data_IF_062746703120
#
_entry.id   IF_062746703120
#
_cell.length_a   1.000
_cell.length_b   1.000
_cell.length_c   1.000
_cell.angle_alpha   90.00
_cell.angle_beta   90.00
_cell.angle_gamma   90.00
#
_symmetry.space_group_name_H-M   'P 1'
#
loop_
_entity.id
_entity.type
_entity.pdbx_description
1 polymer ?
#
# COMPACT_ATOMS: atom_id res chain seq x y z
N UNK A 1 14.43 21.18 9.00
CA UNK A 1 15.66 22.30 8.37
C UNK A 1 15.05 21.47 6.40
N UNK A 2 15.79 20.20 6.21
CA UNK A 2 16.15 19.92 4.94
C UNK A 2 14.42 20.01 4.13
N UNK A 3 13.89 19.91 4.01
CA UNK A 3 12.50 19.67 3.17
C UNK A 3 12.40 21.14 2.46
N UNK A 4 13.27 22.23 3.21
CA UNK A 4 13.23 23.67 2.24
C UNK A 4 14.10 23.61 1.55
N UNK A 5 15.05 22.86 1.21
CA UNK A 5 15.56 22.94 0.67
C UNK A 5 15.48 22.67 -0.90
N UNK A 6 14.52 21.38 -0.93
CA UNK A 6 13.47 20.49 -1.93
C UNK A 6 12.61 21.69 -2.80
N UNK A 7 12.18 22.40 -2.48
CA UNK A 7 11.74 23.49 -2.81
C UNK A 7 11.96 24.03 -3.68
N UNK A 8 13.61 24.36 -4.04
CA UNK A 8 14.38 25.10 -4.61
C UNK A 8 14.13 24.59 -6.42
N UNK A 9 13.38 25.12 -7.31
CA UNK A 9 13.27 24.85 -8.47
C UNK A 9 13.69 23.80 -9.76
N UNK A 10 15.34 24.01 -9.77
CA UNK A 10 16.20 23.22 -9.88
C UNK A 10 16.58 21.50 -9.86
N UNK A 11 15.65 21.31 -8.82
CA UNK A 11 15.55 20.28 -7.69
C UNK A 11 14.16 19.14 -8.49
N UNK A 12 13.38 20.05 -8.26
CA UNK A 12 11.89 19.14 -8.32
C UNK A 12 11.27 19.23 -9.67
N UNK A 13 12.22 20.35 -11.19
CA UNK A 13 12.79 20.14 -12.40
C UNK A 13 13.38 18.90 -13.03
N UNK A 14 14.45 18.19 -11.75
CA UNK A 14 14.94 17.31 -12.32
C UNK A 14 16.61 17.78 -13.36
N UNK A 15 16.67 18.52 -13.31
CA UNK A 15 17.56 19.44 -13.98
C UNK A 15 18.71 19.70 -13.14
N UNK A 16 18.68 19.31 -11.86
CA UNK A 16 20.42 19.04 -11.32
C UNK A 16 21.01 18.32 -11.30
N UNK A 17 22.50 18.63 -11.53
CA UNK A 17 23.34 17.24 -12.27
C UNK A 17 23.49 16.65 -10.73
N UNK A 18 23.39 14.95 -10.86
CA UNK A 18 23.12 13.54 -10.81
C UNK A 18 24.16 13.84 -9.36
N UNK A 19 25.04 14.40 -8.93
CA UNK A 19 25.94 14.87 -7.55
C UNK A 19 25.24 15.35 -6.73
N UNK A 20 24.46 16.49 -7.39
CA UNK A 20 23.55 16.89 -5.90
C UNK A 20 22.11 16.59 -6.27
N UNK A 21 21.50 14.93 -7.31
CA UNK A 21 20.21 14.47 -7.08
C UNK A 21 20.76 13.51 -5.69
N UNK A 22 22.20 12.93 -5.91
CA UNK A 22 22.55 11.91 -4.83
C UNK A 22 22.70 12.78 -3.61
N UNK A 23 23.39 13.83 -3.32
CA UNK A 23 23.49 14.18 -1.98
C UNK A 23 22.17 15.02 -1.47
N UNK A 24 20.61 15.27 -2.51
CA UNK A 24 19.52 15.46 -2.00
C UNK A 24 19.22 14.07 -1.47
N UNK A 25 19.01 13.00 -2.35
CA UNK A 25 18.83 11.64 -2.01
C UNK A 25 18.88 11.38 -0.37
N UNK A 26 20.65 11.49 -0.43
CA UNK A 26 21.14 11.32 0.76
C UNK A 26 20.70 11.94 2.29
N UNK A 27 19.81 13.40 2.16
CA UNK A 27 20.01 14.05 3.15
C UNK A 27 18.15 13.89 2.98
N UNK A 28 17.08 13.33 2.09
CA UNK A 28 16.27 13.16 2.19
C UNK A 28 16.02 11.60 2.90
N UNK A 29 16.81 10.53 2.97
CA UNK A 29 16.75 9.54 3.74
C UNK A 29 17.40 9.81 5.15
N UNK A 30 19.05 10.26 5.53
CA UNK A 30 18.43 11.25 6.82
C UNK A 30 17.67 11.86 7.38
N UNK A 31 16.41 12.51 6.43
CA UNK A 31 15.61 13.56 7.21
C UNK A 31 14.11 12.22 7.65
N UNK A 32 14.47 11.01 6.94
CA UNK A 32 13.02 10.44 6.83
C UNK A 32 13.77 9.25 8.42
N UNK A 33 14.86 8.48 7.93
CA UNK A 33 15.42 8.23 9.59
C UNK A 33 15.03 9.20 10.57
N UNK A 34 15.54 10.32 10.74
CA UNK A 34 15.20 11.22 12.15
C UNK A 34 13.46 11.14 12.31
N UNK A 35 12.53 11.48 10.67
CA UNK A 35 11.29 11.14 11.20
C UNK A 35 11.09 10.02 11.42
N UNK A 36 11.18 8.95 11.67
CA UNK A 36 10.61 7.40 12.05
C UNK A 36 11.46 7.58 13.46
N UNK A 37 12.14 8.12 13.86
CA UNK A 37 12.87 8.09 15.03
C UNK A 37 12.19 9.17 15.98
N UNK A 38 11.19 9.72 15.43
CA UNK A 38 10.40 11.35 15.91
C UNK A 38 9.19 10.82 16.10
N UNK A 39 8.80 10.04 15.17
CA UNK A 39 7.57 9.15 15.01
C UNK A 39 7.37 8.05 15.98
N UNK A 40 8.63 7.52 15.89
CA UNK A 40 8.70 6.35 17.40
C UNK A 40 8.89 6.15 18.67
N UNK A 41 9.15 7.80 19.31
CA UNK A 41 9.07 8.46 20.19
C UNK A 41 7.56 8.98 20.70
N UNK A 42 6.92 9.54 19.41
CA UNK A 42 5.68 9.87 19.76
C UNK A 42 4.42 8.87 20.20
N UNK A 43 4.23 7.45 19.10
CA UNK A 43 3.97 6.55 19.80
C UNK A 43 3.91 6.05 20.57
N UNK A 44 5.13 5.33 21.10
CA UNK A 44 5.61 5.30 22.58
C UNK A 44 4.89 6.06 23.64
N UNK A 45 4.97 6.94 23.76
CA UNK A 45 4.02 7.78 24.92
C UNK A 45 2.86 8.44 24.31
N UNK A 46 2.00 7.94 23.58
CA UNK A 46 0.82 7.79 23.16
C UNK A 46 0.00 6.93 23.83
N UNK A 47 0.73 6.07 22.97
CA UNK A 47 0.09 3.99 23.17
C UNK A 47 0.68 3.36 24.43
N UNK A 48 1.68 3.36 25.08
CA UNK A 48 2.14 2.97 26.27
C UNK A 48 2.28 4.06 27.32
N UNK A 49 0.81 2.98 28.24
CA UNK A 49 0.52 3.45 29.43
C UNK A 49 1.54 3.51 30.52
N UNK A 50 1.91 5.04 30.89
CA UNK A 50 3.27 5.64 31.97
C UNK A 50 2.92 4.83 33.39
N UNK A 51 1.35 4.70 33.61
CA UNK A 51 1.18 4.12 34.55
C UNK A 51 1.30 3.11 34.98
N UNK A 52 1.74 2.25 33.87
CA UNK A 52 1.57 0.72 34.09
C UNK A 52 3.32 0.26 34.11
N UNK A 53 4.14 1.31 33.10
CA UNK A 53 5.42 1.24 32.81
C UNK A 53 6.24 1.76 34.09
N UNK A 54 6.64 0.56 35.05
CA UNK A 54 7.87 1.23 35.89
C UNK A 54 8.98 1.42 35.41
N UNK A 55 9.66 0.69 34.39
CA UNK A 55 10.65 0.56 34.20
C UNK A 55 11.06 1.47 32.93
N UNK A 56 11.96 1.91 33.44
CA UNK A 56 13.13 2.93 32.31
C UNK A 56 13.42 2.17 31.37
N UNK A 57 14.06 1.00 31.36
CA UNK A 57 14.82 0.33 30.40
C UNK A 57 13.59 -0.20 29.58
N UNK A 58 12.23 -0.68 29.87
CA UNK A 58 11.16 -1.43 28.99
C UNK A 58 10.85 0.02 27.85
N UNK A 59 10.99 0.86 28.58
CA UNK A 59 10.57 2.04 27.62
C UNK A 59 11.66 2.43 26.51
N UNK A 60 12.81 2.58 26.94
CA UNK A 60 13.86 2.39 26.00
C UNK A 60 13.91 1.22 24.79
N UNK A 61 13.62 0.13 25.60
CA UNK A 61 13.34 -1.30 24.41
C UNK A 61 11.90 -0.76 23.51
N UNK A 62 10.83 -0.48 24.14
CA UNK A 62 10.03 -0.28 22.88
C UNK A 62 9.90 0.79 22.05
N UNK A 63 10.55 2.10 22.14
CA UNK A 63 11.54 3.10 21.16
C UNK A 63 12.17 2.01 20.01
N UNK A 64 12.47 1.00 19.98
CA UNK A 64 13.22 0.19 18.87
C UNK A 64 12.46 -0.69 18.58
N UNK A 65 11.19 -1.13 18.87
CA UNK A 65 10.44 -2.15 17.82
C UNK A 65 9.55 -1.24 17.05
N UNK A 66 9.38 -0.15 17.20
CA UNK A 66 8.54 0.20 15.72
C UNK A 66 9.84 0.38 14.21
N UNK A 67 8.79 -0.59 13.75
CA UNK A 67 9.28 -0.62 12.15
C UNK A 67 8.82 0.38 11.49
N UNK A 68 9.14 0.83 10.54
CA UNK A 68 8.76 1.16 8.93
C UNK A 68 9.28 0.61 7.75
N UNK A 69 8.34 0.43 6.75
CA UNK A 69 8.06 -0.19 6.02
C UNK A 69 7.42 0.29 4.49
N UNK A 70 8.21 0.03 3.69
CA UNK A 70 8.02 0.69 2.33
C UNK A 70 6.73 0.30 1.54
N UNK A 71 5.72 0.19 2.20
CA UNK A 71 4.39 -1.09 1.91
C UNK A 71 3.89 -0.68 0.17
N UNK A 72 4.19 0.44 -0.09
CA UNK A 72 4.03 0.87 -1.76
C UNK A 72 5.12 0.06 -2.64
N UNK A 73 5.91 -0.51 -2.02
CA UNK A 73 6.56 -1.39 -3.13
C UNK A 73 6.67 -2.73 -2.82
N UNK A 74 5.42 -2.79 -2.10
CA UNK A 74 5.09 -4.68 -1.43
C UNK A 74 5.94 -5.13 -0.38
N UNK A 75 7.14 -4.69 -0.19
CA UNK A 75 8.42 -4.98 0.67
C UNK A 75 8.48 -4.35 2.60
N UNK A 76 8.44 -5.10 3.06
CA UNK A 76 8.60 -5.32 4.63
C UNK A 76 9.34 -6.89 5.11
N UNK A 77 10.87 -6.58 5.06
CA UNK A 77 11.08 -8.12 5.74
C UNK A 77 11.18 -8.28 6.70
N UNK A 78 10.81 -7.33 7.43
CA UNK A 78 10.57 -7.41 9.17
C UNK A 78 9.92 -7.97 9.66
N UNK A 79 8.93 -8.46 8.89
CA UNK A 79 7.79 -9.33 9.58
C UNK A 79 7.96 -11.01 8.89
N UNK A 80 9.24 -11.27 8.28
CA UNK A 80 9.49 -12.35 8.24
C UNK A 80 9.43 -13.37 9.44
N UNK A 81 8.94 -14.76 9.65
CA UNK A 81 8.88 -15.39 10.86
C UNK A 81 7.66 -14.75 12.12
N UNK A 82 7.21 -13.47 12.02
CA UNK A 82 6.58 -12.46 12.99
C UNK A 82 5.12 -13.07 13.42
N UNK A 83 5.29 -14.17 14.03
CA UNK A 83 3.96 -14.54 14.14
C UNK A 83 2.90 -13.97 15.07
N UNK A 84 2.60 -12.84 15.19
CA UNK A 84 1.95 -11.84 16.12
C UNK A 84 2.99 -10.32 15.61
N UNK A 85 2.35 -9.25 15.01
CA UNK A 85 2.61 -7.93 14.60
C UNK A 85 1.19 -6.67 15.10
N UNK A 86 1.34 -6.05 14.74
CA UNK A 86 0.27 -4.65 14.84
C UNK A 86 0.43 -3.15 14.08
N UNK A 87 0.10 -3.19 13.12
CA UNK A 87 0.03 -1.74 12.38
C UNK A 87 -0.88 -0.54 13.02
N UNK A 88 0.41 0.59 12.88
CA UNK A 88 -0.17 1.83 13.48
C UNK A 88 -0.59 2.59 12.11
N UNK A 89 -2.10 3.26 12.62
CA UNK A 89 -2.21 3.84 11.45
C UNK A 89 -2.76 5.11 12.01
N UNK A 90 -2.28 6.78 11.17
CA UNK A 90 -2.27 7.62 12.18
C UNK A 90 -2.80 8.64 10.89
N UNK A 91 -4.32 9.43 11.04
CA UNK A 91 -4.97 10.41 9.67
C UNK A 91 -4.62 11.75 10.59
N UNK A 92 -3.41 11.94 9.93
CA UNK A 92 -3.38 13.59 9.98
C UNK A 92 -4.42 14.77 9.13
N UNK A 93 -5.43 14.56 9.00
CA UNK A 93 -6.79 14.93 8.39
C UNK A 93 -7.75 15.26 9.34
N UNK A 94 -8.41 16.08 9.27
CA UNK A 94 -9.49 16.85 9.84
C UNK A 94 -11.01 16.54 9.60
N UNK A 95 -10.76 15.72 8.75
CA UNK A 95 -11.94 14.53 8.11
C UNK A 95 -11.83 12.75 8.44
N UNK A 96 -12.47 12.20 8.75
CA UNK A 96 -12.68 10.37 8.44
C UNK A 96 -12.28 9.91 6.94
N UNK A 97 -11.46 9.06 7.00
CA UNK A 97 -10.27 8.54 5.80
C UNK A 97 -11.10 7.19 6.20
N UNK A 98 -11.13 6.05 5.03
CA UNK A 98 -11.55 5.14 5.03
C UNK A 98 -10.25 4.36 3.60
N UNK A 99 -9.47 3.79 4.48
CA UNK A 99 -8.56 3.40 3.69
C UNK A 99 -8.24 1.64 3.41
N UNK A 100 -7.51 1.44 2.82
CA UNK A 100 -6.87 0.39 2.03
C UNK A 100 -5.44 0.25 2.60
N UNK A 101 -5.22 -0.82 3.53
CA UNK A 101 -3.62 -1.38 4.18
C UNK A 101 -3.21 -2.22 3.23
N UNK A 102 -2.59 -2.08 2.98
CA UNK A 102 -1.90 -3.12 1.59
C UNK A 102 -0.70 -3.66 2.24
N UNK A 103 -0.46 -5.03 2.85
CA UNK A 103 0.68 -5.60 3.96
C UNK A 103 1.30 -6.82 3.09
N UNK A 104 2.53 -6.58 2.54
CA UNK A 104 3.02 -7.69 2.40
C UNK A 104 3.73 -8.95 3.90
N UNK A 105 3.50 -10.11 2.90
CA UNK A 105 3.35 -10.82 3.90
C UNK A 105 4.07 -12.57 3.47
N UNK A 106 4.57 -13.32 4.10
CA UNK A 106 5.43 -14.48 3.71
C UNK A 106 4.42 -15.40 4.05
N UNK A 107 3.36 -15.40 5.17
CA UNK A 107 2.62 -16.09 5.51
C UNK A 107 0.99 -15.81 5.44
N UNK A 108 -0.20 -16.55 5.74
CA UNK A 108 -1.56 -16.23 6.18
C UNK A 108 -1.39 -15.49 7.38
N UNK A 109 -2.05 -14.44 7.04
CA UNK A 109 -2.42 -13.70 8.81
C UNK A 109 -4.18 -13.31 9.18
N UNK A 110 -4.38 -13.51 10.57
CA UNK A 110 -6.12 -12.93 10.86
C UNK A 110 -6.03 -11.61 11.64
N UNK A 111 -7.13 -11.23 11.84
CA UNK A 111 -6.97 -10.36 12.87
C UNK A 111 -7.28 -10.66 14.19
N UNK A 112 -6.40 -10.43 15.39
CA UNK A 112 -6.11 -10.87 16.38
C UNK A 112 -7.67 -9.81 16.91
N UNK A 113 -8.96 -10.53 16.94
CA UNK A 113 -10.12 -9.82 17.30
C UNK A 113 -10.10 -10.03 18.68
N UNK A 114 -9.45 -10.26 19.92
CA UNK A 114 -9.22 -10.68 20.88
C UNK A 114 -8.88 -8.86 21.78
N UNK A 115 -8.32 -8.34 20.55
CA UNK A 115 -7.16 -6.94 20.56
C UNK A 115 -8.33 -5.58 20.49
N UNK A 116 -8.61 -5.90 18.96
CA UNK A 116 -9.84 -5.21 18.39
C UNK A 116 -10.66 -4.89 19.31
N UNK A 117 -11.31 -5.66 20.03
CA UNK A 117 -12.46 -5.23 20.72
C UNK A 117 -11.80 -4.74 22.10
N UNK A 118 -10.32 -4.19 22.37
CA UNK A 118 -10.07 -3.38 23.44
C UNK A 118 -9.90 -1.90 22.57
N UNK A 119 -9.50 -2.34 21.21
CA UNK A 119 -9.37 -0.63 20.43
C UNK A 119 -10.54 -0.09 19.63
N UNK A 120 -11.75 -0.80 20.01
CA UNK A 120 -12.85 -0.46 19.07
C UNK A 120 -12.70 -0.26 17.83
N UNK A 121 -11.80 -1.23 16.72
CA UNK A 121 -11.43 -1.00 15.15
C UNK A 121 -12.91 -1.19 14.36
N UNK A 122 -13.42 -0.22 13.95
CA UNK A 122 -14.28 -0.53 12.72
C UNK A 122 -13.08 -1.25 11.42
N UNK A 123 -13.04 -2.23 11.40
CA UNK A 123 -12.69 -3.24 10.13
C UNK A 123 -13.58 -3.81 9.62
N UNK A 124 -14.01 -3.66 8.63
CA UNK A 124 -14.93 -3.72 7.60
C UNK A 124 -14.62 -5.32 6.86
N UNK A 125 -13.61 -5.37 6.24
CA UNK A 125 -13.26 -6.10 5.15
C UNK A 125 -11.64 -6.66 5.42
N UNK A 126 -11.59 -8.33 4.98
CA UNK A 126 -10.40 -8.86 4.87
C UNK A 126 -10.32 -9.62 4.09
N UNK A 127 -8.91 -8.89 2.75
CA UNK A 127 -8.44 -10.36 2.17
C UNK A 127 -7.30 -10.66 2.24
N UNK A 128 -7.06 -11.80 1.46
CA UNK A 128 -5.44 -12.12 1.22
C UNK A 128 -5.64 -12.60 -0.06
N UNK A 129 -4.81 -11.91 -0.92
CA UNK A 129 -4.15 -12.35 -2.21
C UNK A 129 -2.85 -12.60 -2.57
N UNK A 130 -2.62 -13.83 -3.45
CA UNK A 130 -1.43 -14.20 -3.33
C UNK A 130 -0.38 -12.87 -4.55
N UNK A 131 0.41 -12.36 -4.71
CA UNK A 131 1.37 -11.50 -5.00
C UNK A 131 1.31 -12.10 -6.40
N UNK A 132 1.28 -10.93 -7.44
CA UNK A 132 1.47 -11.08 -8.79
C UNK A 132 2.86 -11.52 -9.11
N UNK A 133 3.29 -12.27 -9.79
CA UNK A 133 4.83 -12.79 -10.62
C UNK A 133 5.37 -11.65 -10.86
N UNK A 134 4.40 -10.86 -11.61
CA UNK A 134 5.04 -9.62 -12.10
C UNK A 134 5.75 -8.45 -10.87
N UNK A 135 4.85 -8.36 -9.89
CA UNK A 135 5.81 -7.85 -8.79
C UNK A 135 6.90 -8.40 -7.84
N UNK A 136 7.12 -10.17 -8.05
CA UNK A 136 7.90 -10.57 -7.43
C UNK A 136 9.35 -10.70 -8.80
N UNK A 137 8.64 -10.43 -9.72
CA UNK A 137 10.16 -9.94 -11.18
C UNK A 137 10.67 -8.84 -10.99
N UNK A 138 10.39 -7.89 -9.82
CA UNK A 138 10.47 -6.41 -9.78
C UNK A 138 12.25 -6.89 -9.27
N UNK A 139 13.48 -6.70 -9.61
CA UNK A 139 14.80 -6.82 -8.92
C UNK A 139 14.99 -5.54 -7.86
N UNK A 140 14.75 -6.30 -6.52
CA UNK A 140 15.28 -5.69 -5.57
C UNK A 140 16.55 -5.80 -4.72
N UNK A 141 17.72 -4.86 -4.16
CA UNK A 141 18.97 -5.22 -3.63
C UNK A 141 18.45 -6.16 -2.84
N UNK A 142 17.72 -6.55 -2.51
CA UNK A 142 17.25 -7.50 -1.13
C UNK A 142 16.36 -9.00 -1.38
N UNK A 143 16.58 -9.53 -0.89
CA UNK A 143 15.38 -10.75 -1.44
C UNK A 143 14.31 -11.16 -0.24
N UNK A 144 13.60 -10.73 -1.46
CA UNK A 144 12.03 -10.33 -1.26
C UNK A 144 11.18 -11.90 -0.53
N UNK A 145 10.76 -12.24 0.94
CA UNK A 145 10.15 -13.09 1.22
C UNK A 145 8.43 -13.12 1.40
N UNK A 146 8.26 -12.38 0.51
CA UNK A 146 6.62 -12.16 1.24
C UNK A 146 5.97 -12.62 0.06
N UNK A 147 5.11 -13.47 -0.37
CA UNK A 147 4.01 -14.03 -1.13
C UNK A 147 2.95 -13.83 -1.24
N UNK A 148 2.14 -13.32 -0.27
CA UNK A 148 0.37 -12.77 -0.01
C UNK A 148 0.66 -11.22 0.28
N UNK A 149 -0.50 -10.84 0.10
CA UNK A 149 -0.38 -9.29 0.69
C UNK A 149 -2.15 -9.12 1.47
N UNK A 150 -2.27 -8.99 2.79
CA UNK A 150 -3.07 -8.69 3.60
C UNK A 150 -3.16 -7.22 3.24
N UNK A 151 -4.92 -7.51 2.65
CA UNK A 151 -5.45 -6.34 2.32
C UNK A 151 -6.91 -5.80 3.37
N UNK A 152 -7.13 -4.74 4.06
CA UNK A 152 -7.65 -4.58 5.14
C UNK A 152 -8.03 -3.07 4.60
N UNK A 153 -9.39 -3.03 5.17
CA UNK A 153 -10.58 -1.64 4.99
C UNK A 153 -10.70 -1.06 6.50
N UNK A 154 -9.81 0.07 6.65
CA UNK A 154 -10.09 1.01 7.96
C UNK A 154 -10.47 1.88 7.89
N UNK A 155 -11.56 2.12 8.70
CA UNK A 155 -11.97 3.68 8.93
C UNK A 155 -11.88 4.24 10.11
N UNK A 156 -10.78 5.39 10.07
CA UNK A 156 -9.72 6.29 10.74
C UNK A 156 -10.62 7.67 11.18
N UNK A 157 -10.59 7.64 12.58
CA UNK A 157 -11.60 9.23 12.78
C UNK A 157 -10.55 10.64 12.49
N UNK A 158 -10.50 11.85 12.48
CA UNK A 158 -10.44 12.97 12.41
C UNK A 158 -9.11 12.95 12.98
N UNK A 159 -7.86 12.88 12.70
CA UNK A 159 -6.51 13.49 13.87
C UNK A 159 -6.35 12.58 14.90
N UNK A 160 -6.44 11.09 14.11
CA UNK A 160 -6.47 9.89 15.24
C UNK A 160 -5.83 8.95 14.80
N UNK A 161 -5.13 8.04 15.71
CA UNK A 161 -4.22 7.06 15.90
C UNK A 161 -5.22 5.66 16.21
N UNK A 162 -5.52 4.57 14.94
CA UNK A 162 -5.63 3.29 15.20
C UNK A 162 -4.25 2.38 15.23
N UNK A 163 -4.51 1.23 16.21
CA UNK A 163 -3.86 -0.15 16.05
C UNK A 163 -4.01 -1.14 15.43
N UNK A 164 -3.91 -1.73 14.46
CA UNK A 164 -4.54 -2.71 13.97
C UNK A 164 -3.77 -4.21 14.35
N UNK A 165 -4.40 -5.07 14.91
CA UNK A 165 -3.27 -5.98 15.17
C UNK A 165 -3.55 -7.31 14.14
N UNK A 166 -2.23 -8.15 13.76
CA UNK A 166 -2.53 -9.25 13.07
C UNK A 166 -1.72 -10.63 13.69
N UNK A 167 -2.59 -11.26 13.62
CA UNK A 167 -1.75 -13.08 14.11
C UNK A 167 -1.51 -13.87 13.45
N UNK A 168 -0.27 -14.61 12.64
CA UNK A 168 -0.17 -15.49 11.86
C UNK A 168 -1.34 -16.83 12.04
N UNK A 169 -1.86 -17.04 10.46
CA UNK A 169 -2.94 -18.31 11.21
C UNK A 169 -2.56 -19.42 9.56
N UNK A 170 -2.49 -20.26 10.15
CA UNK A 170 -1.80 -21.96 9.35
C UNK A 170 -3.12 -21.99 8.25
N UNK A 171 -4.41 -21.59 8.54
CA UNK A 171 -5.76 -21.84 7.22
C UNK A 171 -5.05 -20.60 6.14
N UNK A 172 -4.54 -20.60 5.31
CA UNK A 172 -4.82 -20.46 3.67
C UNK A 172 -6.20 -20.65 2.92
N UNK A 173 -7.08 -20.18 3.71
CA UNK A 173 -8.53 -20.47 3.03
C UNK A 173 -9.67 -19.09 3.77
N UNK A 174 -8.50 -18.07 3.67
CA UNK A 174 -9.21 -16.60 4.18
C UNK A 174 -9.83 -15.93 3.07
N UNK A 175 -10.61 -16.68 2.14
CA UNK A 175 -11.61 -16.07 1.32
C UNK A 175 -10.20 -15.67 0.53
N UNK A 176 -9.77 -16.57 -0.43
CA UNK A 176 -9.18 -16.28 -1.57
C UNK A 176 -9.78 -15.81 -2.81
N UNK A 177 -9.10 -14.37 -3.01
CA UNK A 177 -10.27 -14.08 -4.17
C UNK A 177 -9.68 -14.80 -5.28
N UNK A 178 -10.32 -15.61 -5.73
CA UNK A 178 -9.74 -16.82 -6.74
C UNK A 178 -9.28 -15.99 -7.67
N UNK A 179 -8.47 -15.44 -8.33
CA UNK A 179 -7.61 -14.97 -9.70
C UNK A 179 -8.29 -15.88 -10.95
N UNK A 180 -9.39 -15.55 -10.96
CA UNK A 180 -10.14 -15.94 -12.43
C UNK A 180 -9.65 -15.69 -13.57
N UNK A 181 -8.92 -17.42 -13.93
CA UNK A 181 -8.28 -17.18 -15.19
C UNK A 181 -8.67 -16.83 -16.59
N UNK A 182 -8.46 -15.28 -17.11
CA UNK A 182 -9.21 -14.96 -18.08
C UNK A 182 -8.82 -15.12 -18.80
N UNK A 183 -9.16 -16.35 -19.71
CA UNK A 183 -9.30 -17.13 -21.19
C UNK A 183 -9.23 -15.92 -22.32
N UNK A 184 -8.59 -15.52 -22.52
CA UNK A 184 -8.79 -14.62 -24.50
C UNK A 184 -9.86 -14.38 -24.61
N UNK A 185 -11.08 -13.67 -23.62
CA UNK A 185 -12.26 -13.06 -23.91
C UNK A 185 -12.44 -11.34 -23.61
N UNK A 186 -13.15 -10.80 -24.08
CA UNK A 186 -13.47 -9.69 -23.34
C UNK A 186 -14.12 -10.09 -21.80
N UNK A 187 -13.97 -9.23 -20.90
CA UNK A 187 -14.25 -9.18 -19.47
C UNK A 187 -14.84 -7.95 -19.03
N UNK A 188 -15.38 -7.94 -17.71
CA UNK A 188 -16.15 -7.01 -17.23
C UNK A 188 -15.38 -7.00 -15.78
N UNK A 189 -15.30 -5.81 -14.99
CA UNK A 189 -14.86 -5.97 -13.84
C UNK A 189 -16.16 -4.96 -13.19
N UNK A 190 -16.40 -4.89 -12.29
CA UNK A 190 -18.02 -4.52 -11.42
C UNK A 190 -17.70 -4.04 -9.82
N UNK A 191 -18.22 -3.34 -9.53
CA UNK A 191 -18.49 -2.67 -8.33
C UNK A 191 -19.61 -1.84 -8.08
N UNK A 192 -20.26 -1.48 -6.95
CA UNK A 192 -21.12 -0.89 -6.11
C UNK A 192 -21.85 0.34 -7.34
N UNK A 193 -20.71 1.06 -7.79
CA UNK A 193 -21.00 2.41 -8.92
C UNK A 193 -21.31 1.78 -10.38
N UNK A 194 -19.89 1.14 -10.88
CA UNK A 194 -19.55 1.04 -12.27
C UNK A 194 -19.59 -0.35 -12.62
N UNK A 195 -19.54 -0.72 -14.02
CA UNK A 195 -18.87 -1.44 -14.39
C UNK A 195 -18.12 -1.43 -15.70
N UNK A 196 -17.20 -2.03 -16.00
CA UNK A 196 -16.13 -1.38 -16.78
C UNK A 196 -15.41 -2.75 -17.97
N UNK A 197 -16.38 -2.71 -18.83
CA UNK A 197 -15.82 -3.72 -20.18
C UNK A 197 -14.73 -3.36 -20.74
N UNK A 198 -13.69 -4.78 -20.21
CA UNK A 198 -12.55 -4.20 -21.49
C UNK A 198 -12.62 -5.83 -22.30
N UNK A 199 -11.88 -5.27 -23.33
CA UNK A 199 -11.48 -6.09 -24.66
C UNK A 199 -10.63 -6.79 -24.61
N UNK A 200 -10.51 -7.73 -25.61
CA UNK A 200 -9.67 -8.83 -25.94
C UNK A 200 -8.13 -8.73 -25.37
N UNK A 201 -7.45 -7.33 -25.74
CA UNK A 201 -6.50 -6.82 -25.45
C UNK A 201 -5.85 -6.13 -24.08
N UNK A 202 -6.91 -6.28 -23.56
CA UNK A 202 -7.10 -6.09 -22.09
C UNK A 202 -6.94 -4.44 -21.69
N UNK A 203 -7.44 -4.11 -22.87
CA UNK A 203 -7.89 -2.17 -22.66
C UNK A 203 -9.47 -1.94 -22.85
N UNK A 204 -9.39 -1.43 -21.81
CA UNK A 204 -10.98 -0.84 -21.57
C UNK A 204 -11.36 0.01 -22.72
N UNK A 205 -12.54 -0.71 -23.44
CA UNK A 205 -13.92 -0.28 -24.02
C UNK A 205 -15.03 0.35 -23.84
N UNK A 206 -15.40 0.49 -22.40
CA UNK A 206 -16.21 1.31 -21.89
C UNK A 206 -16.45 0.87 -20.12
N UNK A 207 -16.96 2.49 -19.84
CA UNK A 207 -17.56 2.33 -18.20
C UNK A 207 -18.77 2.60 -18.23
N UNK A 208 -19.65 1.42 -17.29
CA UNK A 208 -21.07 2.14 -17.45
C UNK A 208 -21.31 2.29 -15.83
N UNK A 209 -21.95 3.89 -15.78
CA UNK A 209 -22.03 4.35 -14.56
C UNK A 209 -23.49 3.76 -14.09
N UNK A 210 -23.67 3.13 -13.01
CA UNK A 210 -24.91 3.07 -12.71
C UNK A 210 -25.37 4.06 -11.99
N UNK A 211 -25.67 4.79 -11.60
CA UNK A 211 -25.87 6.02 -10.70
C UNK A 211 -27.07 6.69 -11.81
N UNK A 212 -26.16 7.10 -12.82
CA UNK A 212 -26.46 7.39 -14.86
C UNK A 212 -27.31 6.73 -14.89
N UNK A 213 -27.38 5.60 -14.92
CA UNK A 213 -27.57 4.47 -15.82
C UNK A 213 -26.89 4.35 -17.54
N UNK A 214 -25.75 5.11 -17.84
CA UNK A 214 -25.10 5.79 -18.31
C UNK A 214 -23.78 4.65 -18.97
N UNK A 215 -23.93 4.29 -20.22
CA UNK A 215 -22.60 3.34 -20.85
C UNK A 215 -21.96 4.47 -21.65
N UNK A 216 -20.52 4.71 -20.96
CA UNK A 216 -19.66 5.77 -21.87
C UNK A 216 -18.11 4.77 -22.51
N UNK A 217 -18.43 4.57 -23.82
CA UNK A 217 -17.54 4.19 -24.68
C UNK A 217 -16.18 4.68 -24.54
N UNK A 218 -15.16 4.13 -23.87
CA UNK A 218 -13.63 4.37 -23.85
C UNK A 218 -12.66 4.35 -25.20
N UNK A 219 -12.19 4.98 -25.71
CA UNK A 219 -11.19 4.84 -26.45
C UNK A 219 -9.67 4.69 -25.91
N UNK A 220 -9.18 3.80 -25.27
CA UNK A 220 -7.87 3.46 -24.10
C UNK A 220 -6.78 3.52 -25.53
N UNK A 221 -5.84 4.66 -25.44
CA UNK A 221 -5.16 4.11 -25.70
C UNK A 221 -3.60 4.97 -25.25
N UNK A 222 -2.29 3.88 -25.59
CA UNK A 222 -1.63 4.29 -24.76
C UNK A 222 -1.06 5.28 -24.87
N UNK A 223 -0.77 6.86 -24.53
CA UNK A 223 0.29 7.22 -24.14
C UNK A 223 0.50 7.40 -22.27
N UNK A 224 1.88 8.14 -22.23
CA UNK A 224 1.89 7.87 -20.55
C UNK A 224 1.23 8.29 -20.05
N UNK A 225 -0.08 8.34 -18.96
CA UNK A 225 0.45 8.26 -17.84
C UNK A 225 -0.50 7.12 -16.91
N UNK A 226 -0.62 6.90 -15.53
CA UNK A 226 -1.04 5.86 -15.05
C UNK A 226 -1.78 6.51 -13.26
N UNK A 227 -2.37 6.38 -12.85
CA UNK A 227 -3.20 5.98 -11.71
C UNK A 227 -4.86 5.77 -11.94
N UNK A 228 -5.27 4.97 -11.21
CA UNK A 228 -6.50 3.50 -11.00
C UNK A 228 -7.53 3.31 -10.15
N UNK A 229 -8.06 1.52 -10.40
CA UNK A 229 -8.31 1.21 -9.79
C UNK A 229 -8.30 0.47 -8.24
N UNK A 230 -8.36 -1.18 -8.13
CA UNK A 230 -8.15 -2.61 -7.48
C UNK A 230 -7.52 -3.99 -8.75
N UNK A 231 -6.24 -4.72 -8.83
CA UNK A 231 -5.61 -4.96 -9.64
C UNK A 231 -6.34 -5.77 -11.15
N UNK A 232 -5.97 -5.12 -12.56
CA UNK A 232 -5.50 -5.55 -13.79
C UNK A 232 -3.85 -5.74 -14.21
N UNK A 233 -2.80 -6.09 -13.29
CA UNK A 233 -1.18 -6.50 -13.75
C UNK A 233 -1.12 -5.94 -15.43
N UNK A 234 -0.38 -4.89 -16.05
CA UNK A 234 -0.69 -5.26 -17.60
C UNK A 234 1.30 -5.09 -17.86
N UNK A 235 2.20 -6.03 -18.27
CA UNK A 235 3.35 -6.01 -19.08
C UNK A 235 3.73 -5.84 -19.97
N UNK A 236 4.05 -4.89 -20.30
CA UNK A 236 4.26 -3.97 -21.54
C UNK A 236 6.08 -4.38 -21.74
N UNK A 237 6.86 -4.74 -21.19
CA UNK A 237 8.10 -5.33 -21.42
C UNK A 237 8.76 -5.62 -20.20
N UNK A 238 10.45 -5.76 -20.11
CA UNK A 238 10.75 -6.18 -18.92
C UNK A 238 11.52 -5.66 -17.94
N UNK A 239 11.18 -3.71 -18.46
CA UNK A 239 11.19 -2.43 -17.83
C UNK A 239 10.24 -1.67 -17.67
N UNK A 240 8.91 -1.91 -18.18
CA UNK A 240 7.67 -1.68 -18.04
C UNK A 240 6.12 -2.06 -17.87
N UNK A 241 6.04 -2.12 -16.60
CA UNK A 241 4.46 -2.70 -16.22
C UNK A 241 3.87 -1.56 -15.87
N UNK A 242 1.90 -1.29 -15.87
CA UNK A 242 1.71 -0.77 -15.63
C UNK A 242 0.47 -1.60 -14.74
N UNK A 243 -0.33 -1.78 -13.53
CA UNK A 243 -0.89 -1.57 -13.09
C UNK A 243 -2.61 -0.98 -13.09
N UNK A 244 -3.05 -1.62 -13.91
CA UNK A 244 -4.35 -0.88 -13.87
C UNK A 244 -5.40 -2.10 -12.91
N UNK A 245 -6.82 -1.66 -12.51
CA UNK A 245 -6.89 -1.80 -11.59
C UNK A 245 -8.77 -1.83 -11.13
N UNK A 246 -9.99 -2.32 -10.42
CA UNK A 246 -11.55 -1.32 -9.55
C UNK A 246 -11.29 -0.98 -8.30
N UNK A 247 -11.31 -0.43 -7.67
CA UNK A 247 -11.12 0.04 -5.40
C UNK A 247 -12.53 0.10 -5.20
N UNK A 248 -12.82 -0.44 -4.13
CA UNK A 248 -14.02 -0.71 -4.05
C UNK A 248 -15.09 0.80 -3.03
N UNK A 249 -15.78 1.77 -3.35
CA UNK A 249 -16.55 2.73 -2.39
C UNK A 249 -15.31 3.69 -2.53
N UNK A 250 -14.70 4.20 -3.41
CA UNK A 250 -13.72 5.15 -3.92
C UNK A 250 -14.14 5.78 -5.35
N UNK A 251 -14.33 7.13 -5.32
CA UNK A 251 -14.79 7.74 -6.74
C UNK A 251 -13.88 8.24 -7.56
N UNK A 252 -12.51 7.52 -7.05
CA UNK A 252 -11.02 7.74 -7.63
C UNK A 252 -10.33 6.51 -8.23
N UNK A 253 -9.22 7.26 -8.67
CA UNK A 253 -8.46 6.39 -9.97
C UNK A 253 -6.89 6.62 -9.32
N UNK A 254 -6.62 5.80 -8.25
CA UNK A 254 -4.88 5.09 -8.07
C UNK A 254 -4.86 3.89 -8.80
N UNK A 255 -4.16 2.69 -9.64
CA UNK A 255 -3.27 2.52 -10.85
C UNK A 255 -1.72 2.74 -10.15
N UNK A 256 -0.51 1.97 -10.77
CA UNK A 256 0.74 2.20 -10.67
C UNK A 256 1.60 2.33 -12.41
N UNK A 257 2.69 2.62 -12.18
CA UNK A 257 3.56 2.18 -12.93
C UNK A 257 4.91 2.12 -12.54
N UNK A 258 5.49 0.59 -12.58
CA UNK A 258 7.25 0.27 -12.57
C UNK A 258 7.90 0.74 -13.84
N UNK A 259 8.33 1.80 -14.19
CA UNK A 259 9.37 1.99 -15.04
C UNK A 259 11.11 1.18 -14.95
N UNK A 260 11.73 0.40 -15.07
CA UNK A 260 12.88 0.26 -14.90
C UNK A 260 14.27 0.59 -15.64
N UNK A 261 14.94 0.54 -15.61
CA UNK A 261 16.26 0.80 -17.02
C UNK A 261 16.08 1.03 -18.09
N UNK A 262 15.54 2.21 -18.69
CA UNK A 262 15.93 2.15 -20.17
C UNK A 262 17.27 2.13 -20.77
N UNK A 263 17.51 0.82 -20.84
CA UNK A 263 18.95 0.35 -21.59
C UNK A 263 18.50 1.02 -22.98
N UNK A 264 19.58 2.20 -23.49
CA UNK A 264 19.88 2.47 -25.02
C UNK A 264 20.70 1.88 -25.82
#
# INVERSE_FOLDING_TARGET
MCTGTLLTYVIFSGTSPQNSIDDILYRMSQAEQIGHYVLSQLYTQILIDKSKSRDTKANETYIKNFIFCNLNESYCNELDGVQKFSVIVYNPSSFTSHIWLRIPVQQSYTLDINKIRKYSIDVNQIGIIKMSSIFLSIPLNENRTAEYEVIVRVTIPPLSIQVVPFKATDNTLINQMEKSVINKKACSIENEAYIININKLGTIKSIYIKSINKNVELKQRFGYYYKGYEEIVQVYSQYANQSIRLYEKTPYIEFDWIVGLLNS
#
